data_IF_230428979731
#
_entry.id   IF_230428979731
#
_cell.length_a   1.000
_cell.length_b   1.000
_cell.length_c   1.000
_cell.angle_alpha   90.00
_cell.angle_beta   90.00
_cell.angle_gamma   90.00
#
_symmetry.space_group_name_H-M   'P 1'
#
loop_
_entity.id
_entity.type
_entity.pdbx_description
1 polymer ?
#
# COMPACT_ATOMS: atom_id res chain seq x y z
N UNK A 1 -5.94 6.13 14.70
CA UNK A 1 -7.24 5.70 13.76
C UNK A 1 -6.59 6.93 13.09
N UNK A 2 -5.95 6.92 11.67
CA UNK A 2 -5.38 8.15 10.78
C UNK A 2 -6.46 8.69 9.94
N UNK A 3 -6.61 10.25 10.63
CA UNK A 3 -7.75 10.80 9.78
C UNK A 3 -7.65 11.23 8.50
N UNK A 4 -8.32 11.55 7.55
CA UNK A 4 -7.77 11.86 6.36
C UNK A 4 -7.00 13.26 6.45
N UNK A 5 -5.98 13.17 5.86
CA UNK A 5 -4.57 13.89 6.48
C UNK A 5 -4.92 15.07 5.25
N UNK A 6 -5.44 16.42 5.86
CA UNK A 6 -5.42 17.13 5.23
C UNK A 6 -4.10 17.77 4.31
N UNK A 7 -4.11 18.65 3.43
CA UNK A 7 -3.19 19.21 2.73
C UNK A 7 -2.54 20.11 3.60
N UNK A 8 -1.11 19.80 3.61
CA UNK A 8 -0.40 20.81 4.31
C UNK A 8 -0.20 19.73 5.85
N UNK A 9 -0.63 18.74 6.77
CA UNK A 9 -0.95 18.02 7.55
C UNK A 9 0.19 17.48 8.48
N UNK A 10 1.15 17.52 9.27
CA UNK A 10 1.87 16.65 9.51
C UNK A 10 1.42 14.77 10.29
N UNK A 11 1.75 13.84 9.64
CA UNK A 11 1.69 12.87 10.38
C UNK A 11 2.50 12.50 11.37
N UNK A 12 2.21 12.03 12.69
CA UNK A 12 3.26 11.95 13.89
C UNK A 12 2.97 10.02 13.94
N UNK A 13 4.34 9.60 14.17
CA UNK A 13 4.37 8.10 13.68
C UNK A 13 5.30 8.03 14.87
N UNK A 14 4.76 7.00 16.03
CA UNK A 14 5.40 7.59 17.39
C UNK A 14 5.62 5.99 17.60
N UNK A 15 7.35 5.83 17.63
CA UNK A 15 7.90 4.74 18.00
C UNK A 15 7.72 4.74 19.69
N UNK A 16 6.64 3.86 20.03
CA UNK A 16 6.86 3.39 21.41
C UNK A 16 7.78 2.80 22.31
N UNK A 17 8.89 2.22 21.53
CA UNK A 17 10.06 1.55 22.02
C UNK A 17 11.03 2.20 22.51
N UNK A 18 10.86 3.63 22.02
CA UNK A 18 12.10 4.28 21.98
C UNK A 18 12.15 5.92 22.30
N UNK A 19 10.53 6.01 22.38
CA UNK A 19 10.16 7.22 22.35
C UNK A 19 10.75 8.37 21.27
N UNK A 20 10.77 8.09 19.95
CA UNK A 20 11.00 8.76 19.15
C UNK A 20 10.03 9.07 18.31
N UNK A 21 9.44 10.30 17.56
CA UNK A 21 8.61 10.46 16.82
C UNK A 21 8.67 11.15 15.18
N UNK A 22 8.63 9.97 14.26
CA UNK A 22 8.91 10.53 13.35
C UNK A 22 7.06 11.39 12.47
N UNK A 23 8.09 12.75 11.51
CA UNK A 23 7.05 13.37 11.34
C UNK A 23 6.58 13.64 10.13
N UNK A 24 6.07 12.74 9.23
CA UNK A 24 5.91 12.66 7.76
C UNK A 24 4.54 13.60 7.77
N UNK A 25 5.54 14.71 6.53
CA UNK A 25 4.89 15.74 5.90
C UNK A 25 4.23 14.99 4.60
N UNK A 26 2.42 15.92 4.63
CA UNK A 26 1.72 15.63 3.59
C UNK A 26 2.30 16.41 2.37
N UNK A 27 3.11 15.59 1.12
CA UNK A 27 3.23 16.51 -0.06
C UNK A 27 1.73 17.77 -0.27
N UNK A 28 1.89 18.96 -0.79
CA UNK A 28 0.93 19.66 -1.05
C UNK A 28 0.46 18.86 -2.82
N UNK A 29 -0.84 19.33 -3.04
CA UNK A 29 -1.73 18.47 -3.96
C UNK A 29 -1.28 18.69 -4.99
N UNK A 30 -0.91 17.86 -5.86
CA UNK A 30 -0.63 17.89 -7.29
C UNK A 30 1.24 17.40 -6.80
N UNK A 31 2.03 17.43 -6.33
CA UNK A 31 3.16 17.18 -5.45
C UNK A 31 3.35 15.50 -4.48
N UNK A 32 3.94 14.65 -4.97
CA UNK A 32 4.49 13.62 -4.30
C UNK A 32 5.73 13.56 -4.40
N UNK A 33 5.90 12.35 -3.16
CA UNK A 33 7.47 12.09 -2.96
C UNK A 33 8.60 10.85 -4.19
N UNK A 34 9.15 11.62 -4.62
CA UNK A 34 10.04 10.83 -5.53
C UNK A 34 10.62 9.63 -4.54
N UNK A 35 10.07 8.33 -4.56
CA UNK A 35 10.30 6.83 -4.53
C UNK A 35 11.97 6.48 -4.19
N UNK A 36 12.64 7.11 -4.88
CA UNK A 36 14.03 7.40 -5.77
C UNK A 36 15.47 7.75 -5.20
N UNK A 37 14.58 9.30 -5.13
CA UNK A 37 15.57 10.64 -4.29
C UNK A 37 15.07 10.93 -3.13
N UNK A 38 13.70 10.69 -2.45
CA UNK A 38 12.96 11.34 -1.54
C UNK A 38 12.32 12.54 -1.65
N UNK A 39 12.69 13.62 -3.00
CA UNK A 39 12.82 14.33 -2.96
C UNK A 39 10.88 14.81 -3.04
N UNK A 40 10.26 15.81 -2.85
CA UNK A 40 8.80 16.61 -3.24
C UNK A 40 9.21 17.07 -4.69
N UNK A 41 8.33 16.65 -5.60
CA UNK A 41 8.52 16.75 -6.90
C UNK A 41 6.83 16.86 -7.38
N UNK A 42 6.67 17.13 -8.80
CA UNK A 42 5.32 17.51 -9.38
C UNK A 42 4.86 15.85 -9.52
N UNK A 43 3.58 15.66 -9.30
CA UNK A 43 2.93 14.37 -9.75
C UNK A 43 1.65 15.01 -10.59
N UNK A 44 0.89 14.27 -11.14
CA UNK A 44 -0.58 13.66 -11.98
C UNK A 44 -1.71 13.80 -10.33
N UNK A 45 -2.42 14.91 -10.95
CA UNK A 45 -3.33 14.27 -10.14
C UNK A 45 -4.84 13.99 -11.41
N UNK A 46 -5.77 12.59 -10.64
CA UNK A 46 -6.24 12.09 -11.22
C UNK A 46 -7.94 12.68 -10.75
N UNK A 47 -9.05 13.37 -11.70
CA UNK A 47 -10.23 14.42 -11.20
C UNK A 47 -11.05 13.69 -11.57
N UNK A 48 -11.08 12.72 -12.25
CA UNK A 48 -12.27 11.61 -12.92
C UNK A 48 -12.22 10.36 -11.94
N UNK A 49 -12.75 10.78 -10.57
CA UNK A 49 -12.73 9.34 -10.47
C UNK A 49 -14.32 8.86 -10.53
N UNK A 50 -14.79 7.51 -11.65
CA UNK A 50 -15.79 7.33 -11.78
C UNK A 50 -16.34 6.40 -9.98
N UNK A 51 -17.38 7.55 -9.95
CA UNK A 51 -17.57 6.75 -8.21
C UNK A 51 -18.26 5.32 -8.65
N UNK A 52 -17.43 4.16 -8.67
CA UNK A 52 -18.14 3.17 -7.75
C UNK A 52 -18.82 2.62 -5.81
N UNK A 53 -19.49 2.63 -5.53
CA UNK A 53 -20.13 3.34 -4.21
C UNK A 53 -19.19 1.96 -3.21
N UNK A 54 -18.01 1.34 -3.53
CA UNK A 54 -17.69 0.56 -2.61
C UNK A 54 -15.80 1.11 -3.07
N UNK A 55 -15.37 1.23 -3.85
CA UNK A 55 -14.06 1.57 -4.29
C UNK A 55 -13.63 3.43 -4.77
N UNK A 56 -12.89 3.18 -3.37
CA UNK A 56 -12.39 4.45 -3.49
C UNK A 56 -11.03 4.91 -4.76
N UNK A 57 -10.50 3.46 -5.25
CA UNK A 57 -10.01 3.97 -6.36
C UNK A 57 -10.15 3.53 -7.58
N UNK A 58 -10.55 4.18 -8.91
CA UNK A 58 -10.26 3.70 -10.17
C UNK A 58 -8.87 3.54 -10.66
N UNK A 59 -8.47 2.78 -11.26
CA UNK A 59 -7.03 2.65 -11.98
C UNK A 59 -7.35 2.82 -13.35
N UNK A 60 -6.28 4.10 -13.33
CA UNK A 60 -6.12 4.81 -14.75
C UNK A 60 -6.06 3.84 -16.05
N UNK A 61 -6.93 4.26 -16.96
CA UNK A 61 -6.75 3.15 -18.05
C UNK A 61 -6.33 3.82 -19.32
N UNK A 62 -5.50 2.84 -19.72
CA UNK A 62 -4.56 3.23 -21.00
C UNK A 62 -5.46 3.74 -22.21
N UNK A 63 -5.12 4.89 -22.77
CA UNK A 63 -5.95 4.92 -24.36
C UNK A 63 -6.48 3.63 -25.02
N UNK A 64 -7.42 4.15 -25.54
CA UNK A 64 -8.59 2.59 -26.23
C UNK A 64 -7.02 2.23 -27.51
N UNK A 65 -6.30 3.24 -28.45
CA UNK A 65 -5.61 2.92 -29.13
C UNK A 65 -4.05 2.79 -29.10
N UNK A 66 -3.82 2.44 -27.44
CA UNK A 66 -2.65 2.50 -27.10
C UNK A 66 -1.60 1.10 -27.38
N UNK A 67 -2.94 -0.19 -27.77
CA UNK A 67 -2.03 -1.28 -27.93
C UNK A 67 -1.69 -1.11 -29.68
N UNK A 68 -3.09 -0.57 -30.44
CA UNK A 68 -2.86 -0.21 -31.79
C UNK A 68 -1.65 0.47 -32.69
N UNK A 69 -1.19 1.71 -31.62
CA UNK A 69 -0.41 2.60 -31.89
C UNK A 69 1.45 1.67 -31.43
N UNK A 70 1.32 1.28 -30.49
CA UNK A 70 2.43 0.23 -30.23
C UNK A 70 2.43 -0.86 -30.85
N UNK A 71 2.02 -1.31 -31.44
CA UNK A 71 2.11 -2.60 -33.02
C UNK A 71 2.67 -1.29 -33.75
N UNK A 72 2.37 -0.42 -34.49
CA UNK A 72 2.75 0.33 -35.24
C UNK A 72 3.98 1.02 -35.20
N UNK A 73 3.92 1.15 -33.85
CA UNK A 73 5.89 1.61 -33.33
C UNK A 73 6.95 0.85 -33.95
N UNK A 74 6.03 -0.48 -33.41
CA UNK A 74 7.04 -1.40 -33.90
C UNK A 74 7.44 -1.63 -35.31
N UNK A 75 6.61 -1.56 -35.79
CA UNK A 75 6.29 -1.85 -37.14
C UNK A 75 7.67 -0.88 -37.88
N UNK A 76 7.47 0.28 -37.56
CA UNK A 76 7.94 1.68 -37.74
C UNK A 76 9.46 1.49 -37.65
N UNK A 77 9.75 0.78 -36.27
CA UNK A 77 10.98 0.69 -36.00
C UNK A 77 12.07 -0.54 -36.63
N UNK A 78 11.17 -1.55 -37.55
CA UNK A 78 11.72 -2.25 -38.45
C UNK A 78 13.12 -1.41 -39.61
N UNK A 79 12.79 0.23 -40.04
CA UNK A 79 12.81 0.64 -40.61
C UNK A 79 13.59 1.68 -40.20
N UNK A 80 13.81 2.36 -39.02
CA UNK A 80 14.12 3.46 -37.96
C UNK A 80 14.06 2.91 -37.06
N UNK A 81 15.16 2.35 -36.08
CA UNK A 81 15.64 1.73 -35.20
C UNK A 81 15.30 3.10 -33.90
N UNK A 82 15.53 4.15 -34.74
CA UNK A 82 15.54 4.97 -33.14
C UNK A 82 13.63 5.46 -33.33
N UNK A 83 12.71 5.29 -34.00
CA UNK A 83 11.87 5.95 -34.30
C UNK A 83 11.05 5.74 -32.61
N UNK A 84 10.28 7.00 -32.37
CA UNK A 84 9.62 7.00 -31.04
C UNK A 84 8.19 7.49 -31.21
N UNK A 85 7.32 6.59 -31.20
CA UNK A 85 6.02 7.48 -31.30
C UNK A 85 5.93 8.74 -29.79
N UNK A 86 5.56 10.28 -30.32
CA UNK A 86 5.51 10.52 -29.16
C UNK A 86 4.22 10.60 -28.46
N UNK A 87 3.02 10.41 -28.89
CA UNK A 87 2.16 10.43 -28.19
C UNK A 87 2.21 9.29 -27.17
N UNK A 88 2.99 8.16 -27.83
CA UNK A 88 3.14 6.59 -26.39
C UNK A 88 4.14 7.04 -25.54
N UNK A 89 5.22 7.85 -25.57
CA UNK A 89 6.39 8.42 -25.07
C UNK A 89 5.60 9.25 -24.11
N UNK A 90 5.01 10.11 -24.29
CA UNK A 90 4.09 11.05 -23.30
C UNK A 90 3.30 10.31 -22.63
N UNK A 91 2.55 8.97 -22.80
CA UNK A 91 1.52 7.84 -22.03
C UNK A 91 2.80 7.29 -20.95
N UNK A 92 3.80 7.10 -21.67
CA UNK A 92 5.19 6.04 -20.64
C UNK A 92 5.59 6.87 -19.78
N UNK A 93 6.11 8.39 -20.19
CA UNK A 93 6.59 9.52 -18.97
C UNK A 93 5.97 9.94 -17.83
N UNK A 94 4.57 9.59 -18.21
CA UNK A 94 3.15 9.62 -17.19
C UNK A 94 3.13 8.74 -16.23
N UNK A 95 3.22 7.49 -16.80
CA UNK A 95 3.12 6.51 -16.40
C UNK A 95 4.42 6.02 -15.55
N UNK A 96 5.51 6.32 -15.76
CA UNK A 96 6.77 6.31 -15.21
C UNK A 96 7.02 7.19 -13.84
N UNK A 97 6.19 8.67 -14.25
CA UNK A 97 6.20 9.60 -13.08
C UNK A 97 5.00 9.03 -11.94
N UNK A 98 3.89 8.29 -12.51
CA UNK A 98 2.97 7.76 -11.51
C UNK A 98 3.88 6.69 -10.48
N UNK A 99 4.70 5.89 -11.20
CA UNK A 99 4.93 5.03 -10.54
C UNK A 99 6.72 5.27 -9.44
N UNK A 100 7.06 6.64 -9.94
CA UNK A 100 8.34 6.95 -9.12
C UNK A 100 7.53 7.79 -7.99
N UNK A 101 6.45 9.09 -8.03
CA UNK A 101 5.93 9.91 -6.98
C UNK A 101 4.65 9.56 -6.88
N UNK A 102 4.02 8.64 -6.90
CA UNK A 102 2.64 8.38 -6.63
C UNK A 102 1.66 9.42 -7.80
N UNK A 103 0.83 9.05 -7.25
CA UNK A 103 -0.80 10.43 -7.75
C UNK A 103 -1.63 10.88 -6.70
N UNK A 104 -2.43 11.80 -7.03
CA UNK A 104 -3.37 12.08 -6.03
C UNK A 104 -4.58 11.88 -7.05
N UNK A 105 -5.63 11.38 -5.95
CA UNK A 105 -7.52 11.04 -7.13
C UNK A 105 -8.39 11.91 -5.83
N UNK A 106 -8.70 12.60 -6.65
CA UNK A 106 -10.08 13.24 -6.00
C UNK A 106 -11.24 12.18 -5.81
N UNK A 107 -11.93 11.83 -4.68
CA UNK A 107 -12.86 10.54 -3.74
C UNK A 107 -13.62 11.98 -3.27
N UNK A 108 -14.95 11.32 -4.22
CA UNK A 108 -16.70 12.23 -3.29
C UNK A 108 -16.79 11.53 -2.29
N UNK A 109 -16.53 12.23 -0.87
CA UNK A 109 -17.09 11.87 0.12
C UNK A 109 -18.90 12.38 0.68
N UNK A 110 -19.52 10.91 -0.17
CA UNK A 110 -20.85 11.20 -0.06
C UNK A 110 -21.77 11.73 1.43
N UNK A 111 -21.03 11.94 2.71
CA UNK A 111 -21.66 11.89 3.54
C UNK A 111 -21.17 13.44 4.07
N UNK A 112 -20.01 13.58 3.54
CA UNK A 112 -19.97 15.52 3.74
C UNK A 112 -19.89 16.07 2.53
N UNK A 113 -20.29 15.65 1.40
CA UNK A 113 -20.95 16.51 0.26
C UNK A 113 -19.32 17.13 -0.35
N UNK A 114 -18.13 16.41 -0.32
CA UNK A 114 -17.16 17.40 -0.33
C UNK A 114 -16.09 16.63 -1.47
N UNK A 115 -15.38 16.91 -1.99
CA UNK A 115 -14.29 16.48 -2.92
C UNK A 115 -13.21 16.14 -2.23
N UNK A 116 -12.84 15.16 -1.75
CA UNK A 116 -11.44 14.87 -0.92
C UNK A 116 -10.23 14.33 -1.94
N UNK A 117 -9.24 14.78 -1.39
CA UNK A 117 -8.13 14.75 -2.57
C UNK A 117 -6.90 13.48 -1.53
N UNK A 118 -6.89 12.28 -2.18
CA UNK A 118 -5.88 11.34 -1.77
C UNK A 118 -4.77 11.09 -2.28
N UNK A 119 -3.76 11.34 -1.66
CA UNK A 119 -2.39 11.01 -1.89
C UNK A 119 -1.81 9.37 -1.75
N UNK A 120 -1.82 8.85 -2.71
CA UNK A 120 -1.18 7.35 -2.37
C UNK A 120 0.71 7.44 -3.55
N UNK A 121 1.58 6.73 -2.48
CA UNK A 121 2.65 6.89 -3.17
C UNK A 121 2.97 5.98 -4.31
N UNK A 122 4.11 6.46 -4.97
CA UNK A 122 4.50 5.48 -6.00
C UNK A 122 5.06 4.13 -5.84
N UNK A 123 5.15 3.37 -4.49
CA UNK A 123 5.42 2.07 -3.97
C UNK A 123 4.02 1.70 -4.16
N UNK A 124 2.92 2.64 -3.75
CA UNK A 124 1.18 1.96 -3.25
C UNK A 124 0.74 2.00 -4.62
N UNK A 125 1.39 3.44 -5.82
CA UNK A 125 0.48 2.97 -6.75
C UNK A 125 1.06 1.91 -7.43
N UNK A 126 2.26 1.06 -7.72
CA UNK A 126 2.75 -0.06 -8.38
C UNK A 126 1.63 -1.35 -7.55
N UNK A 127 1.64 -1.34 -6.33
CA UNK A 127 1.06 -2.19 -5.58
C UNK A 127 -0.26 -2.46 -6.10
N UNK A 128 -0.86 -1.58 -5.99
CA UNK A 128 -2.26 -1.78 -6.57
C UNK A 128 -3.04 -1.57 -8.20
N UNK A 129 -1.59 -1.54 -8.94
CA UNK A 129 -1.95 -1.30 -10.43
C UNK A 129 -1.56 -2.50 -10.67
N UNK A 130 -0.04 -3.12 -10.24
CA UNK A 130 0.89 -3.97 -11.24
C UNK A 130 0.82 -5.30 -10.84
N UNK A 131 0.81 -4.90 -9.08
CA UNK A 131 0.61 -6.35 -8.71
C UNK A 131 -0.71 -7.36 -8.45
N UNK A 132 -0.14 -8.59 -8.77
CA UNK A 132 -1.70 -9.41 -8.78
C UNK A 132 -1.25 -10.60 -7.78
N UNK A 133 -2.76 -10.81 -7.01
CA UNK A 133 -2.80 -12.21 -6.38
C UNK A 133 -3.58 -12.87 -7.01
N UNK A 134 -3.66 -13.82 -7.42
CA UNK A 134 -4.15 -15.20 -7.93
C UNK A 134 -5.35 -14.72 -9.43
N UNK A 135 -4.05 -13.65 -10.17
CA UNK A 135 -4.57 -13.11 -11.04
C UNK A 135 -5.32 -11.78 -11.08
N UNK A 136 -5.57 -11.53 -9.61
CA UNK A 136 -6.99 -10.30 -9.20
C UNK A 136 -5.56 -9.03 -9.10
N UNK A 137 -6.05 -7.83 -9.47
CA UNK A 137 -5.19 -7.05 -8.78
C UNK A 137 -5.54 -6.62 -7.40
N UNK A 138 -4.58 -6.23 -6.75
CA UNK A 138 -4.82 -5.57 -4.95
C UNK A 138 -5.64 -4.14 -5.17
N UNK A 139 -6.62 -4.56 -3.78
CA UNK A 139 -7.60 -3.57 -3.86
C UNK A 139 -7.13 -2.43 -2.71
N UNK A 140 -7.68 -0.79 -3.08
CA UNK A 140 -7.07 0.04 -2.40
C UNK A 140 -7.84 -0.17 -1.17
N UNK A 141 -7.10 -0.02 -0.13
CA UNK A 141 -7.32 0.17 1.65
C UNK A 141 -6.67 1.08 2.13
N UNK A 142 -7.55 1.83 2.64
CA UNK A 142 -6.51 2.89 4.16
C UNK A 142 -5.43 2.71 4.33
N UNK A 143 -6.04 1.11 5.57
CA UNK A 143 -4.25 0.82 6.46
C UNK A 143 -3.28 0.83 5.30
N UNK A 144 -3.42 0.31 3.74
CA UNK A 144 -2.35 0.32 3.32
C UNK A 144 -1.75 1.12 2.39
N UNK A 145 -2.29 2.75 2.40
CA UNK A 145 -2.12 3.67 1.89
C UNK A 145 -1.04 4.34 3.22
N UNK A 146 -1.25 4.27 4.41
CA UNK A 146 -0.75 4.66 5.46
C UNK A 146 0.57 3.89 5.38
N UNK A 147 0.52 2.72 5.49
CA UNK A 147 1.59 1.72 5.24
C UNK A 147 2.43 2.44 4.05
N UNK A 148 2.46 2.25 3.20
CA UNK A 148 3.06 2.68 1.98
C UNK A 148 3.93 4.09 2.31
N UNK A 149 2.91 5.26 2.82
CA UNK A 149 3.29 6.42 3.24
C UNK A 149 4.44 6.39 4.19
N UNK A 150 4.33 5.97 5.23
CA UNK A 150 5.15 6.08 6.31
C UNK A 150 6.35 5.13 5.65
N UNK A 151 6.28 3.90 4.99
CA UNK A 151 7.19 3.50 4.37
C UNK A 151 8.10 4.39 3.30
N UNK A 152 7.56 5.33 2.44
CA UNK A 152 7.93 6.17 2.13
C UNK A 152 8.94 7.32 2.45
N UNK A 153 8.88 7.03 3.78
CA UNK A 153 9.67 8.34 4.55
C UNK A 153 10.69 7.73 5.27
N UNK A 154 10.28 6.57 5.54
CA UNK A 154 11.38 5.65 6.23
C UNK A 154 12.86 5.24 5.75
N UNK A 155 12.38 4.57 4.24
CA UNK A 155 13.17 4.97 3.08
C UNK A 155 14.75 5.57 3.05
N UNK A 156 14.14 6.68 3.03
CA UNK A 156 15.14 8.36 3.38
C UNK A 156 16.12 8.34 4.69
N UNK A 157 15.03 8.13 5.33
CA UNK A 157 15.71 8.43 7.13
C UNK A 157 16.62 7.78 7.46
N UNK A 158 17.96 7.98 7.01
CA UNK A 158 18.94 7.25 7.80
C UNK A 158 19.43 6.56 8.96
N UNK A 159 18.26 6.78 10.07
CA UNK A 159 18.33 6.69 11.59
C UNK A 159 17.45 5.31 11.74
N UNK A 160 16.32 5.08 10.55
CA UNK A 160 15.33 4.15 9.96
C UNK A 160 15.83 2.74 9.97
N UNK A 161 15.87 1.74 11.05
CA UNK A 161 16.38 0.81 10.90
C UNK A 161 15.57 -0.77 10.07
N UNK A 162 14.47 0.27 10.04
CA UNK A 162 13.01 -0.93 10.15
C UNK A 162 11.98 -0.17 10.05
N UNK A 163 10.56 -0.72 9.82
CA UNK A 163 9.20 -1.06 10.06
C UNK A 163 8.77 -1.89 10.97
N UNK A 164 8.01 -1.93 12.02
CA UNK A 164 7.36 -3.15 12.88
C UNK A 164 5.40 -2.29 12.51
N UNK A 165 4.91 -2.83 11.96
CA UNK A 165 3.47 -2.82 11.51
C UNK A 165 2.65 -3.33 12.51
N UNK A 166 1.71 -2.73 13.76
CA UNK A 166 0.86 -3.06 14.18
C UNK A 166 -0.52 -2.89 14.03
N UNK A 167 -1.39 -3.78 13.10
CA UNK A 167 -2.05 -4.03 12.60
C UNK A 167 -3.64 -4.42 13.55
N UNK A 168 -4.74 -3.74 13.18
CA UNK A 168 -5.64 -4.38 14.27
C UNK A 168 -6.03 -5.79 13.56
N UNK A 169 -6.82 -6.73 13.99
CA UNK A 169 -7.33 -7.74 13.62
C UNK A 169 -8.40 -7.72 12.43
N UNK A 170 -8.45 -7.74 11.45
CA UNK A 170 -9.12 -7.42 10.12
C UNK A 170 -8.43 -6.92 9.10
N UNK A 171 -7.25 -6.74 9.67
CA UNK A 171 -6.47 -6.21 8.26
C UNK A 171 -5.88 -7.69 7.38
N UNK A 172 -6.58 -8.15 7.08
CA UNK A 172 -6.09 -9.32 6.16
C UNK A 172 -5.09 -10.38 6.99
N UNK A 173 -4.62 -9.63 8.53
CA UNK A 173 -3.45 -10.64 9.01
C UNK A 173 -4.53 -11.75 10.03
N UNK A 174 -4.72 -13.21 9.33
CA UNK A 174 -4.88 -13.97 10.37
C UNK A 174 -4.10 -14.87 10.56
N UNK A 175 -4.27 -15.92 11.79
CA UNK A 175 -3.05 -16.78 11.78
C UNK A 175 -3.91 -17.93 10.93
N UNK A 176 -3.27 -18.85 10.34
CA UNK A 176 -3.97 -20.25 9.67
C UNK A 176 -4.12 -21.25 10.89
N UNK A 177 -5.17 -22.06 10.49
CA UNK A 177 -5.68 -23.14 11.26
C UNK A 177 -4.68 -24.51 11.74
N UNK A 178 -4.10 -24.74 12.53
CA UNK A 178 -3.36 -25.76 13.14
C UNK A 178 -2.04 -24.46 13.59
N UNK A 179 -1.78 -23.09 13.59
CA UNK A 179 -0.55 -22.67 13.47
C UNK A 179 -0.89 -22.67 15.41
N UNK A 180 0.33 -23.20 15.90
CA UNK A 180 0.95 -23.11 17.30
C UNK A 180 1.48 -22.04 17.87
N UNK A 181 0.52 -21.51 18.79
CA UNK A 181 0.51 -20.41 19.59
C UNK A 181 1.03 -20.47 21.23
N UNK A 182 1.89 -20.23 21.97
CA UNK A 182 2.61 -20.68 22.84
C UNK A 182 1.80 -19.68 23.94
N UNK A 183 1.12 -20.23 24.86
CA UNK A 183 0.41 -19.87 26.27
C UNK A 183 1.49 -19.64 27.13
N UNK A 184 0.62 -18.41 28.09
CA UNK A 184 1.92 -17.78 28.83
C UNK A 184 1.82 -18.74 30.21
N UNK A 185 1.17 -19.82 30.49
CA UNK A 185 1.80 -21.24 31.32
C UNK A 185 2.99 -22.03 30.51
N UNK A 186 3.62 -21.87 29.80
CA UNK A 186 4.80 -22.25 28.79
C UNK A 186 3.82 -23.74 28.24
N UNK A 187 3.00 -24.25 27.90
CA UNK A 187 1.99 -24.58 27.07
C UNK A 187 1.93 -24.13 25.56
N UNK A 188 1.55 -25.07 24.78
CA UNK A 188 1.42 -24.50 23.06
C UNK A 188 -0.42 -24.84 22.81
N UNK A 189 -1.13 -24.03 22.51
CA UNK A 189 -2.21 -24.68 21.77
C UNK A 189 -2.49 -24.01 20.41
N UNK A 190 -3.41 -24.99 19.39
CA UNK A 190 -3.24 -24.63 18.33
C UNK A 190 -4.60 -22.59 18.29
N UNK A 191 -4.15 -22.20 17.46
CA UNK A 191 -4.71 -20.83 17.45
C UNK A 191 -6.83 -20.97 17.34
N UNK A 192 -6.79 -22.19 16.80
CA UNK A 192 -8.23 -22.13 16.83
C UNK A 192 -9.24 -22.93 18.17
N UNK A 193 -7.80 -22.85 18.90
CA UNK A 193 -8.51 -23.84 20.12
C UNK A 193 -8.42 -22.69 21.58
N UNK A 194 -7.83 -21.05 21.10
CA UNK A 194 -7.50 -20.47 22.05
C UNK A 194 -8.59 -19.93 22.21
N UNK A 195 -9.39 -19.86 23.73
CA UNK A 195 -10.50 -19.01 24.33
C UNK A 195 -10.52 -16.98 24.31
N UNK A 196 -11.46 -16.76 24.48
CA UNK A 196 -11.64 -15.47 25.28
C UNK A 196 -11.05 -15.66 27.04
N UNK A 197 -10.38 -14.62 27.36
CA UNK A 197 -10.10 -14.81 28.35
C UNK A 197 -8.61 -15.18 29.11
N UNK A 198 -8.13 -16.45 28.15
CA UNK A 198 -7.31 -16.75 28.20
C UNK A 198 -5.38 -15.70 27.66
N UNK A 199 -4.31 -16.81 28.05
CA UNK A 199 -3.29 -15.49 28.16
C UNK A 199 -2.38 -16.47 27.18
N UNK A 200 -1.74 -15.70 26.40
CA UNK A 200 -0.81 -16.00 25.48
C UNK A 200 0.51 -15.16 25.70
N UNK A 201 1.96 -15.70 25.23
CA UNK A 201 3.22 -15.52 25.38
C UNK A 201 3.19 -14.06 24.63
N UNK A 202 3.65 -13.11 25.31
CA UNK A 202 4.03 -11.94 24.55
C UNK A 202 5.25 -11.86 24.14
N UNK A 203 6.02 -11.18 23.34
CA UNK A 203 7.22 -11.19 22.87
C UNK A 203 7.94 -11.05 23.31
N UNK A 204 8.00 -10.00 24.64
CA UNK A 204 8.93 -9.39 25.97
C UNK A 204 8.42 -10.32 27.14
N UNK A 205 7.97 -11.70 26.75
CA UNK A 205 7.67 -12.75 27.46
C UNK A 205 6.72 -12.29 28.64
N UNK A 206 6.22 -11.68 28.14
CA UNK A 206 4.72 -10.65 29.57
C UNK A 206 3.56 -11.87 29.22
N UNK A 207 2.53 -11.76 30.05
CA UNK A 207 1.01 -12.33 29.93
C UNK A 207 0.24 -11.38 28.52
N UNK A 208 -0.43 -11.54 27.95
CA UNK A 208 -0.94 -10.57 26.62
C UNK A 208 -2.43 -11.78 27.33
N UNK A 209 -3.28 -11.16 27.41
CA UNK A 209 -5.08 -11.18 27.61
C UNK A 209 -5.44 -11.46 26.13
N UNK A 210 -6.43 -12.67 25.97
CA UNK A 210 -6.57 -13.00 24.54
C UNK A 210 -8.19 -12.21 24.27
N UNK A 211 -9.17 -11.34 24.06
CA UNK A 211 -10.17 -10.57 23.78
C UNK A 211 -10.53 -10.72 22.55
N UNK A 212 -11.91 -11.05 22.40
CA UNK A 212 -12.58 -10.95 21.04
C UNK A 212 -11.82 -11.82 19.71
N UNK A 213 -11.68 -13.77 20.17
CA UNK A 213 -11.63 -14.33 19.24
C UNK A 213 -12.69 -14.05 18.01
N UNK A 214 -11.89 -14.24 17.05
CA UNK A 214 -12.89 -14.21 15.63
C UNK A 214 -12.23 -15.41 14.44
N UNK A 215 -13.04 -16.25 14.15
CA UNK A 215 -12.64 -17.34 13.23
C UNK A 215 -13.29 -16.92 11.79
N UNK A 216 -12.49 -17.16 10.87
CA UNK A 216 -13.46 -17.38 9.29
C UNK A 216 -12.74 -18.38 8.97
N UNK A 217 -13.36 -18.20 7.02
CA UNK A 217 -12.44 -19.43 6.08
C UNK A 217 -12.01 -18.51 5.06
N UNK A 218 -10.80 -18.52 4.61
CA UNK A 218 -10.12 -18.20 3.47
C UNK A 218 -9.21 -19.41 2.97
N UNK A 219 -8.86 -19.21 1.65
CA UNK A 219 -7.64 -19.94 1.34
C UNK A 219 -6.15 -19.58 1.69
N UNK A 220 -5.81 -20.59 2.54
CA UNK A 220 -4.30 -20.66 2.95
C UNK A 220 -3.12 -20.90 1.88
N UNK A 221 -2.04 -20.18 1.49
CA UNK A 221 -0.43 -20.36 0.62
C UNK A 221 0.51 -20.33 1.11
N UNK A 222 0.96 -21.55 1.39
CA UNK A 222 2.41 -22.36 1.82
C UNK A 222 3.37 -20.96 1.00
N UNK A 223 3.84 -20.72 1.36
CA UNK A 223 5.19 -19.68 0.55
C UNK A 223 6.27 -20.70 0.82
N UNK A 224 6.92 -21.35 -0.15
CA UNK A 224 8.02 -22.08 0.33
C UNK A 224 9.54 -21.38 -0.58
N UNK A 225 10.25 -20.66 0.62
CA UNK A 225 11.72 -20.37 0.17
C UNK A 225 12.54 -21.39 -0.60
N UNK A 226 13.03 -21.56 -1.85
CA UNK A 226 14.18 -22.32 -2.59
C UNK A 226 15.29 -21.73 -1.54
N UNK A 227 15.60 -21.70 -0.39
CA UNK A 227 16.91 -21.83 0.00
C UNK A 227 18.33 -21.89 -1.44
N UNK A 228 18.51 -21.41 -2.40
CA UNK A 228 19.74 -21.53 -3.17
C UNK A 228 20.76 -22.04 -2.28
N UNK A 229 21.17 -23.27 -3.02
CA UNK A 229 22.55 -23.83 -2.71
C UNK A 229 23.97 -22.45 -2.78
#
# INVERSE_FOLDING_TARGET
>A
MFYPIENGSVVEVHDNAFGFVYKCHVPPIGYGINSVTGKIEETDILEEAEYEEDNYWVRPQLPKDFITRRKDEKRIQELDKYYIDPYLEEIRRREWGRRLRGIWFANYNPKTEKVEYIYITGLHYLYITYWKFQGKHMDFRMPDRDFFYVLSYCMFDPDCLGINELTRRKNGKCFGKNTLIRMFDGTTKFVQDILDGEYVMGDDSTKRLVSGVISGQEILYKITANKGE
#
